data_IF_029481289464
#
_entry.id   IF_029481289464
#
_cell.length_a   1.000
_cell.length_b   1.000
_cell.length_c   1.000
_cell.angle_alpha   90.00
_cell.angle_beta   90.00
_cell.angle_gamma   90.00
#
_symmetry.space_group_name_H-M   'P 1'
#
loop_
_entity.id
_entity.type
_entity.pdbx_description
1 polymer ?
#
# COMPACT_ATOMS: atom_id res chain seq x y z
N UNK A 1 0.11 -21.46 -3.86
CA UNK A 1 -1.26 -21.96 -4.62
C UNK A 1 -1.19 -19.93 -4.95
N UNK A 2 -1.31 -19.86 -6.02
CA UNK A 2 -1.62 -18.68 -6.67
C UNK A 2 -2.93 -17.68 -6.07
N UNK A 3 -2.73 -16.45 -5.39
CA UNK A 3 -3.62 -15.66 -4.82
C UNK A 3 -4.39 -15.44 -5.58
N UNK A 4 -5.72 -14.75 -5.29
CA UNK A 4 -7.32 -15.15 -6.44
C UNK A 4 -7.18 -13.63 -5.54
N UNK A 5 -7.46 -12.82 -6.50
CA UNK A 5 -8.29 -11.48 -6.39
C UNK A 5 -9.74 -11.26 -6.98
N UNK A 6 -10.80 -11.12 -6.25
CA UNK A 6 -12.27 -10.49 -6.82
C UNK A 6 -12.16 -9.90 -7.49
N UNK A 7 -12.99 -10.22 -8.88
CA UNK A 7 -12.84 -8.89 -9.84
C UNK A 7 -14.41 -8.48 -10.18
N UNK A 8 -14.32 -6.86 -10.47
CA UNK A 8 -15.30 -5.77 -10.60
C UNK A 8 -15.08 -5.56 -11.83
N UNK A 9 -16.43 -4.75 -12.19
CA UNK A 9 -16.78 -4.16 -13.23
C UNK A 9 -16.43 -2.71 -13.65
N UNK A 10 -16.33 -1.80 -14.41
CA UNK A 10 -16.07 -0.24 -14.41
C UNK A 10 -16.51 0.46 -13.46
N UNK A 11 -17.92 0.09 -12.98
CA UNK A 11 -18.57 0.67 -12.05
C UNK A 11 -18.35 0.34 -10.56
N UNK A 12 -17.41 -0.65 -9.86
CA UNK A 12 -17.06 -1.51 -8.93
C UNK A 12 -17.81 -2.36 -8.33
N UNK A 13 -18.83 -2.99 -9.19
CA UNK A 13 -19.68 -4.16 -8.99
C UNK A 13 -19.43 -5.49 -9.32
N UNK A 14 -18.78 -6.30 -8.34
CA UNK A 14 -18.59 -7.45 -8.24
C UNK A 14 -19.34 -8.35 -9.41
N UNK A 15 -18.17 -9.07 -10.16
CA UNK A 15 -18.10 -10.16 -11.19
C UNK A 15 -18.81 -11.53 -10.98
N UNK A 16 -18.52 -11.97 -10.00
CA UNK A 16 -18.87 -12.92 -9.02
C UNK A 16 -18.00 -14.05 -9.48
N UNK A 17 -16.49 -13.33 -9.84
CA UNK A 17 -15.57 -14.83 -10.33
C UNK A 17 -14.41 -14.36 -10.02
N UNK A 18 -13.26 -15.01 -9.10
CA UNK A 18 -12.08 -14.27 -8.99
C UNK A 18 -11.01 -14.79 -10.41
N UNK A 19 -9.88 -13.63 -10.67
CA UNK A 19 -8.68 -14.01 -10.99
C UNK A 19 -7.69 -14.55 -10.03
N UNK A 20 -6.47 -14.84 -10.86
CA UNK A 20 -5.34 -15.19 -10.51
C UNK A 20 -4.10 -14.71 -10.48
N UNK A 21 -3.04 -14.34 -9.60
CA UNK A 21 -2.47 -12.63 -9.57
C UNK A 21 -1.46 -13.39 -10.67
N UNK A 22 -0.82 -12.56 -11.67
CA UNK A 22 -0.07 -12.63 -12.38
C UNK A 22 -0.56 -13.11 -13.77
N UNK A 23 -1.42 -13.38 -13.97
CA UNK A 23 -2.11 -13.50 -14.96
C UNK A 23 -2.88 -12.18 -15.79
N UNK A 24 -2.45 -11.95 -16.98
CA UNK A 24 -3.48 -10.68 -17.67
C UNK A 24 -5.03 -10.72 -17.40
N UNK A 25 -5.28 -9.54 -16.77
CA UNK A 25 -6.61 -9.41 -17.02
C UNK A 25 -7.68 -9.21 -17.93
N UNK A 26 -9.00 -9.32 -17.87
CA UNK A 26 -9.19 -9.16 -19.37
C UNK A 26 -9.68 -7.73 -19.42
N UNK A 27 -9.81 -6.81 -20.32
CA UNK A 27 -10.23 -5.34 -20.59
C UNK A 27 -12.07 -5.29 -20.10
N UNK A 28 -11.92 -4.26 -19.39
CA UNK A 28 -13.13 -3.73 -18.61
C UNK A 28 -13.79 -4.71 -17.15
N UNK A 29 -12.53 -5.31 -17.35
CA UNK A 29 -12.59 -5.98 -15.44
C UNK A 29 -11.61 -5.18 -14.83
N UNK A 30 -11.75 -5.03 -12.85
CA UNK A 30 -10.56 -4.82 -12.09
C UNK A 30 -10.86 -5.21 -11.22
N UNK A 31 -9.14 -5.42 -10.66
CA UNK A 31 -9.66 -6.14 -8.82
C UNK A 31 -9.10 -4.62 -8.07
N UNK A 32 -9.31 -4.91 -7.00
CA UNK A 32 -8.34 -3.63 -5.84
C UNK A 32 -7.28 -3.61 -5.66
N UNK A 33 -6.82 -2.71 -5.41
CA UNK A 33 -5.06 -2.36 -4.66
C UNK A 33 -5.52 -1.30 -4.05
N UNK A 34 -4.88 -1.45 -2.78
CA UNK A 34 -4.91 -0.68 -1.52
C UNK A 34 -3.28 0.00 -1.36
N UNK A 35 -3.36 0.59 -0.93
CA UNK A 35 -2.07 2.00 -0.31
C UNK A 35 -2.52 2.28 0.67
N UNK A 36 -1.17 2.48 1.96
CA UNK A 36 -1.66 2.98 3.30
C UNK A 36 -0.54 3.94 3.49
N UNK A 37 -0.73 5.06 3.78
CA UNK A 37 0.14 6.10 4.17
C UNK A 37 0.33 6.22 5.92
N UNK A 38 1.12 5.51 6.44
CA UNK A 38 0.95 5.83 8.41
C UNK A 38 2.15 6.72 8.38
N UNK A 39 1.39 8.12 9.16
CA UNK A 39 1.58 9.16 9.58
C UNK A 39 2.24 9.20 11.11
N UNK A 40 3.33 9.25 12.21
CA UNK A 40 3.24 9.18 13.44
C UNK A 40 3.02 10.86 13.65
N UNK A 41 2.77 10.43 15.37
CA UNK A 41 2.21 11.99 15.66
C UNK A 41 3.35 13.40 15.86
N UNK A 42 4.55 13.20 14.88
CA UNK A 42 5.15 14.14 14.52
C UNK A 42 4.77 14.27 13.03
N UNK A 43 3.64 13.92 12.19
CA UNK A 43 3.67 13.93 10.71
C UNK A 43 4.45 13.41 9.94
N UNK A 44 5.35 12.42 10.50
CA UNK A 44 6.72 11.45 9.36
C UNK A 44 5.59 10.49 9.23
N UNK A 45 5.83 10.34 7.70
CA UNK A 45 5.63 8.71 7.05
C UNK A 45 6.36 7.90 6.97
N UNK A 46 5.63 6.61 7.14
CA UNK A 46 6.28 5.30 7.39
C UNK A 46 6.66 5.01 6.10
N UNK A 47 7.56 4.97 5.62
CA UNK A 47 7.99 4.37 4.20
C UNK A 47 9.30 3.16 4.43
N UNK A 48 8.69 2.06 3.64
CA UNK A 48 9.70 0.85 3.33
C UNK A 48 10.32 0.40 2.82
N UNK A 49 11.50 -0.33 2.22
CA UNK A 49 12.61 -0.01 1.28
C UNK A 49 12.24 -1.45 1.22
N UNK A 50 12.34 -1.54 -0.82
CA UNK A 50 11.63 -2.82 -1.18
C UNK A 50 13.12 -3.70 -1.25
N UNK A 51 13.39 -4.78 -0.80
CA UNK A 51 14.08 -6.10 -1.24
C UNK A 51 14.79 -6.17 -3.13
N UNK A 52 15.74 -6.01 -2.36
CA UNK A 52 16.70 -5.97 -4.07
C UNK A 52 16.39 -6.39 -4.99
N UNK A 53 16.25 -8.12 -5.27
CA UNK A 53 15.44 -8.96 -5.91
C UNK A 53 13.93 -8.56 -6.86
N UNK A 54 13.17 -7.54 -5.77
CA UNK A 54 11.96 -7.39 -6.33
C UNK A 54 12.14 -6.34 -8.07
N UNK A 55 10.95 -5.65 -8.82
CA UNK A 55 10.93 -4.63 -9.00
C UNK A 55 11.03 -3.64 -8.24
N UNK A 56 11.54 -3.04 -8.63
CA UNK A 56 12.06 -1.18 -8.69
C UNK A 56 12.97 -1.33 -7.12
N UNK A 57 13.55 -2.21 -6.91
CA UNK A 57 13.91 -3.02 -5.66
C UNK A 57 15.25 -2.06 -5.51
N UNK A 58 15.39 -2.16 -3.91
CA UNK A 58 16.05 -0.74 -3.22
C UNK A 58 15.40 0.52 -2.97
N UNK A 59 14.46 0.66 -3.90
CA UNK A 59 13.55 1.92 -3.97
C UNK A 59 12.37 2.02 -3.04
N UNK A 60 12.10 3.66 -2.17
CA UNK A 60 11.51 3.34 -0.94
C UNK A 60 9.73 3.57 -1.38
N UNK A 61 8.74 3.26 -0.68
CA UNK A 61 7.62 2.55 -0.88
C UNK A 61 6.60 3.02 0.41
N UNK A 62 5.38 3.04 0.17
CA UNK A 62 4.40 2.52 1.55
C UNK A 62 3.69 1.80 1.08
N UNK A 63 3.60 1.12 2.04
CA UNK A 63 2.57 -0.51 1.99
C UNK A 63 1.83 0.12 1.15
N UNK A 64 1.79 -1.20 0.16
CA UNK A 64 1.10 -1.67 -0.94
C UNK A 64 0.64 -2.86 -1.40
N UNK A 65 -0.69 -3.57 -1.93
CA UNK A 65 -1.10 -4.54 -1.90
C UNK A 65 -2.20 -4.81 -3.01
N UNK A 66 -2.59 -6.52 -3.09
CA UNK A 66 -4.17 -6.26 -3.84
C UNK A 66 -5.26 -6.82 -2.40
N UNK A 67 -6.59 -6.35 -2.57
CA UNK A 67 -6.90 -7.24 -2.06
C UNK A 67 -7.41 -8.73 -2.53
N UNK A 68 -7.47 -9.89 -1.60
CA UNK A 68 -7.62 -11.00 -2.02
C UNK A 68 -9.08 -11.31 -1.89
N UNK A 69 -9.58 -12.28 -2.41
CA UNK A 69 -10.84 -13.10 -2.82
C UNK A 69 -11.46 -12.83 -1.43
N UNK A 70 -13.07 -12.34 -1.52
CA UNK A 70 -13.54 -12.32 0.28
C UNK A 70 -13.02 -11.18 1.28
N UNK A 71 -11.92 -10.56 0.75
CA UNK A 71 -11.90 -9.15 1.34
C UNK A 71 -12.33 -7.93 0.63
N UNK A 72 -12.87 -6.87 1.74
CA UNK A 72 -13.03 -5.62 1.26
C UNK A 72 -11.93 -5.10 1.26
N UNK A 73 -11.61 -3.91 0.60
CA UNK A 73 -10.58 -2.95 0.35
C UNK A 73 -9.73 -2.66 1.85
N UNK A 74 -10.42 -2.08 2.75
CA UNK A 74 -9.57 -1.73 4.03
C UNK A 74 -9.22 -3.16 4.43
N UNK A 75 -10.26 -4.53 4.46
CA UNK A 75 -9.52 -5.68 5.09
C UNK A 75 -8.38 -5.93 4.31
N UNK A 76 -8.04 -5.61 3.24
CA UNK A 76 -6.91 -5.80 2.35
C UNK A 76 -5.70 -4.74 3.11
N UNK A 77 -6.20 -3.88 2.87
CA UNK A 77 -5.15 -3.15 3.29
C UNK A 77 -4.96 -2.94 4.73
N UNK A 78 -5.65 -3.33 5.75
CA UNK A 78 -5.24 -4.29 7.15
C UNK A 78 -3.98 -5.01 7.26
N UNK A 79 -4.77 -6.52 6.39
CA UNK A 79 -4.02 -7.78 5.87
C UNK A 79 -2.30 -7.08 5.29
N UNK A 80 -2.51 -6.60 4.24
CA UNK A 80 -1.29 -5.62 3.69
C UNK A 80 -0.30 -5.30 4.86
N UNK A 81 -0.93 -3.84 5.80
CA UNK A 81 0.28 -3.34 6.30
C UNK A 81 0.65 -4.02 7.49
N UNK A 82 -0.31 -5.22 8.01
CA UNK A 82 0.22 -6.34 9.37
C UNK A 82 1.41 -7.16 8.70
N UNK A 83 1.11 -7.64 7.43
CA UNK A 83 2.10 -8.72 6.08
C UNK A 83 3.23 -7.84 6.82
N UNK A 84 3.66 -6.51 5.78
CA UNK A 84 4.80 -5.34 5.56
C UNK A 84 5.61 -5.44 7.07
N UNK A 85 4.79 -4.67 8.17
CA UNK A 85 5.38 -3.86 8.69
C UNK A 85 5.37 -4.64 10.18
N UNK A 86 4.46 -5.66 10.36
CA UNK A 86 3.67 -6.05 11.90
C UNK A 86 2.96 -5.24 12.13
N UNK A 87 2.28 -3.94 11.99
CA UNK A 87 1.24 -2.71 12.72
C UNK A 87 -0.03 -3.50 12.67
N UNK A 88 -1.03 -3.33 13.83
CA UNK A 88 -1.93 -4.18 13.77
C UNK A 88 -2.47 -2.30 14.02
N UNK A 89 -3.73 -2.28 13.28
CA UNK A 89 -4.69 -1.45 13.22
C UNK A 89 -6.25 -1.84 12.72
N UNK A 90 -6.71 -1.16 13.38
CA UNK A 90 -8.38 -1.25 14.24
C UNK A 90 -8.98 -0.30 12.53
N UNK A 91 -9.57 -1.41 12.02
CA UNK A 91 -10.61 -0.57 10.64
C UNK A 91 -11.43 0.50 11.08
N UNK A 92 -11.57 1.33 11.96
CA UNK A 92 -11.87 2.71 12.27
C UNK A 92 -10.58 3.46 12.34
N UNK A 93 -9.63 3.47 12.38
CA UNK A 93 -8.55 3.58 12.40
C UNK A 93 -7.83 4.12 10.76
N UNK A 94 -8.53 3.63 9.66
CA UNK A 94 -7.97 3.46 8.70
C UNK A 94 -9.40 4.53 7.64
N UNK A 95 -8.57 5.61 7.18
CA UNK A 95 -9.24 6.96 7.09
C UNK A 95 -8.63 6.84 5.33
N UNK A 96 -9.95 6.94 4.22
CA UNK A 96 -9.99 7.22 2.75
C UNK A 96 -9.11 8.44 2.42
N UNK A 97 -7.83 8.69 2.24
CA UNK A 97 -6.87 9.30 1.75
C UNK A 97 -7.36 10.10 0.52
N UNK A 98 -7.29 9.06 -0.53
CA UNK A 98 -7.84 9.17 -2.18
C UNK A 98 -8.32 8.03 -2.82
N UNK A 99 -9.01 8.15 -3.65
CA UNK A 99 -9.08 6.85 -4.70
C UNK A 99 -9.19 6.59 -6.23
N UNK A 100 -8.81 6.23 -6.63
CA UNK A 100 -8.50 6.01 -8.56
C UNK A 100 -9.09 5.22 -9.35
N UNK A 101 -9.28 5.26 -10.23
CA UNK A 101 -9.51 3.89 -11.37
C UNK A 101 -8.10 4.30 -12.51
N UNK A 102 -7.12 2.71 -12.01
CA UNK A 102 -6.14 2.51 -13.27
C UNK A 102 -7.10 1.89 -14.56
N UNK A 103 -5.35 1.29 -14.83
CA UNK A 103 -6.03 0.20 -16.13
C UNK A 103 -6.84 -0.87 -15.75
N UNK A 104 -6.70 -1.86 -15.15
CA UNK A 104 -7.17 -2.64 -14.65
C UNK A 104 -7.33 -3.14 -13.27
N UNK A 105 -7.29 -1.97 -12.55
CA UNK A 105 -7.41 -2.06 -10.73
C UNK A 105 -8.04 -0.21 -10.30
N UNK A 106 -8.98 -0.87 -9.01
CA UNK A 106 -8.70 0.36 -8.88
C UNK A 106 -7.88 0.59 -7.52
N UNK A 107 -7.26 1.61 -7.50
CA UNK A 107 -6.52 2.02 -5.93
C UNK A 107 -6.96 2.50 -5.02
N UNK A 108 -7.20 2.10 -3.80
CA UNK A 108 -7.70 2.76 -2.80
C UNK A 108 -6.43 3.31 -1.88
N UNK A 109 -6.54 4.50 -1.49
CA UNK A 109 -5.34 4.69 -0.33
C UNK A 109 -5.72 5.09 1.04
N UNK A 110 -5.52 4.75 1.87
CA UNK A 110 -5.82 5.10 2.83
C UNK A 110 -4.50 5.57 3.72
N UNK A 111 -5.26 6.69 4.65
CA UNK A 111 -4.42 7.25 5.52
C UNK A 111 -4.46 7.08 7.20
N UNK A 112 -3.22 6.68 7.77
CA UNK A 112 -3.34 5.79 9.58
C UNK A 112 -2.69 7.06 10.08
N UNK A 113 -3.15 7.84 10.84
CA UNK A 113 -2.11 8.29 12.21
C UNK A 113 -1.97 7.56 13.62
N UNK A 114 -1.11 7.69 13.43
CA UNK A 114 -0.57 6.93 15.10
C UNK A 114 -0.55 8.45 15.88
N UNK A 115 -0.78 7.92 17.42
CA UNK A 115 -0.74 9.07 18.58
C UNK A 115 0.77 8.93 19.58
N UNK A 116 1.65 7.96 18.37
CA UNK A 116 3.19 8.56 19.22
C UNK A 116 4.04 8.44 18.18
N UNK A 117 5.35 8.87 18.42
CA UNK A 117 6.21 9.07 17.95
C UNK A 117 6.78 7.22 17.07
N UNK A 118 7.53 7.43 16.12
CA UNK A 118 7.63 6.07 15.30
C UNK A 118 9.05 5.57 16.34
N UNK A 119 9.59 6.49 16.87
CA UNK A 119 10.79 5.46 17.33
C UNK A 119 10.13 4.38 18.60
N UNK A 120 8.59 4.81 18.91
CA UNK A 120 8.15 4.30 19.78
C UNK A 120 7.08 3.03 19.31
N UNK A 121 7.40 2.96 17.93
CA UNK A 121 6.90 1.55 17.49
C UNK A 121 6.99 0.48 16.90
N UNK A 122 7.03 -0.05 17.49
CA UNK A 122 7.92 -2.06 16.98
C UNK A 122 7.31 -1.98 15.47
N UNK A 123 7.96 -2.48 14.43
CA UNK A 123 8.28 -2.91 13.41
C UNK A 123 8.62 -4.39 13.29
N UNK A 124 8.16 -4.86 12.53
CA UNK A 124 8.64 -6.36 11.79
C UNK A 124 8.66 -6.35 10.56
N UNK A 125 9.93 -6.45 10.05
CA UNK A 125 10.01 -6.22 8.31
C UNK A 125 9.52 -7.33 7.68
N UNK A 126 8.64 -7.77 6.65
CA UNK A 126 8.51 -9.15 5.88
C UNK A 126 9.79 -9.25 5.23
N UNK A 127 10.36 -10.65 5.42
CA UNK A 127 11.30 -11.30 4.92
C UNK A 127 11.50 -11.49 3.80
N UNK A 128 12.07 -10.89 3.09
CA UNK A 128 12.20 -11.33 1.15
C UNK A 128 11.34 -10.23 0.48
N UNK A 129 10.55 -9.09 1.33
CA UNK A 129 9.94 -8.21 1.00
C UNK A 129 10.51 -6.78 1.03
N UNK A 130 10.82 -6.58 1.89
CA UNK A 130 11.46 -5.20 2.56
C UNK A 130 12.96 -5.88 3.30
N UNK A 131 13.84 -4.76 2.81
CA UNK A 131 14.77 -4.93 4.09
C UNK A 131 15.19 -3.64 5.03
N UNK A 132 14.66 -2.36 4.92
CA UNK A 132 14.58 -1.36 5.79
C UNK A 132 13.44 -0.52 5.64
N UNK A 133 13.67 0.42 6.84
CA UNK A 133 12.18 1.54 7.27
C UNK A 133 12.97 2.75 7.12
N UNK A 134 11.95 3.75 7.16
CA UNK A 134 12.36 4.97 7.80
C UNK A 134 11.05 5.68 8.47
N UNK A 135 11.05 6.40 9.27
CA UNK A 135 9.95 7.43 9.14
C UNK A 135 10.26 9.13 8.39
N UNK A 136 9.55 9.22 7.46
CA UNK A 136 10.67 10.51 6.57
C UNK A 136 9.86 11.55 6.81
N UNK A 137 10.51 12.54 7.13
CA UNK A 137 9.66 13.87 7.01
C UNK A 137 9.41 14.70 5.77
N UNK A 138 9.26 15.59 5.96
CA UNK A 138 8.65 16.44 4.83
C UNK A 138 10.36 16.51 3.55
N UNK A 139 10.94 16.79 4.28
CA UNK A 139 12.25 17.25 3.66
C UNK A 139 12.96 15.87 3.00
N UNK A 140 13.12 14.62 3.46
CA UNK A 140 13.38 13.69 3.52
C UNK A 140 12.63 13.34 2.57
N UNK A 141 11.53 13.20 2.31
CA UNK A 141 10.53 12.45 1.22
C UNK A 141 10.67 13.37 -0.51
N UNK A 142 11.05 14.59 -0.03
CA UNK A 142 11.67 15.62 -1.11
C UNK A 142 13.09 15.46 -1.69
N UNK A 143 13.88 15.21 -0.86
CA UNK A 143 15.07 14.70 -1.26
C UNK A 143 14.83 12.87 -2.02
N UNK A 144 14.36 12.39 -1.59
CA UNK A 144 13.89 10.68 -1.68
C UNK A 144 13.47 10.93 -3.40
N UNK A 145 12.30 11.82 -3.81
CA UNK A 145 11.77 12.05 -5.07
C UNK A 145 12.26 12.60 -6.08
N UNK A 146 13.61 13.80 -5.20
CA UNK A 146 15.06 14.10 -6.21
C UNK A 146 15.36 13.58 -6.84
N UNK A 147 15.92 12.53 -5.86
CA UNK A 147 16.91 11.42 -6.38
C UNK A 147 16.21 10.29 -6.71
N UNK A 148 15.05 10.07 -7.51
CA UNK A 148 14.63 9.02 -8.07
C UNK A 148 14.37 7.74 -6.98
N UNK A 149 14.26 7.65 -5.81
CA UNK A 149 13.87 6.83 -4.97
C UNK A 149 12.73 6.22 -4.24
N UNK A 150 11.53 7.20 -4.80
CA UNK A 150 10.43 6.53 -4.58
C UNK A 150 9.72 5.92 -6.15
N UNK A 151 9.09 4.95 -5.56
CA UNK A 151 8.10 4.17 -6.36
C UNK A 151 6.88 4.78 -6.86
N UNK A 152 6.41 4.84 -8.01
CA UNK A 152 5.60 5.44 -8.50
C UNK A 152 4.31 5.88 -7.77
N UNK A 153 3.79 4.95 -6.91
CA UNK A 153 2.51 5.24 -6.13
C UNK A 153 2.67 5.83 -4.75
N UNK A 154 3.70 5.75 -4.54
CA UNK A 154 4.33 6.66 -3.51
C UNK A 154 4.59 8.08 -3.86
N UNK A 155 4.88 8.57 -4.33
CA UNK A 155 5.11 9.84 -5.20
C UNK A 155 3.61 10.00 -5.12
N UNK A 156 2.72 9.56 -5.96
CA UNK A 156 1.35 10.04 -5.70
C UNK A 156 0.65 10.01 -4.51
N UNK A 157 0.74 9.62 -3.59
CA UNK A 157 0.38 9.59 -2.22
C UNK A 157 0.60 10.67 -1.44
N UNK A 158 1.93 11.04 -1.72
CA UNK A 158 2.39 12.05 -1.19
C UNK A 158 1.38 13.61 -1.37
N UNK A 159 1.38 13.58 -2.81
CA UNK A 159 0.36 14.65 -3.56
C UNK A 159 -0.73 14.93 -2.33
N UNK A 160 -1.46 13.99 -1.76
CA UNK A 160 -2.28 13.98 -0.90
C UNK A 160 -2.44 14.13 0.71
N UNK A 161 -1.01 13.79 1.01
CA UNK A 161 -0.72 14.51 2.55
C UNK A 161 -0.41 15.81 2.72
#
# INVERSE_FOLDING_TARGET
>A
MAELFDMYDVNRKPLGHTHPRGVPIKQGEYHIVVQICVLDNQGRLLMTKRHPDKIDGNMWEVTAGSALAGEDSVAGAMRELREETGLHICRDQMEMLFARTGHDFFLDSYIVRLDRPGEEVHLTMQEGETVDYIWADEETQERMEREGLLVVIAKEARKHL
#
